data_IF_878515990536
#
_entry.id   IF_878515990536
#
_cell.length_a   1.000
_cell.length_b   1.000
_cell.length_c   1.000
_cell.angle_alpha   90.00
_cell.angle_beta   90.00
_cell.angle_gamma   90.00
#
_symmetry.space_group_name_H-M   'P 1'
#
loop_
_entity.id
_entity.type
_entity.pdbx_description
1 polymer ?
#
# COMPACT_ATOMS: atom_id res chain seq x y z
N UNK A 1 -11.42 23.21 6.62
CA UNK A 1 -11.80 22.74 8.35
C UNK A 1 -13.68 22.47 8.94
N UNK A 2 -14.27 23.44 8.05
CA UNK A 2 -15.33 23.43 8.32
C UNK A 2 -16.72 22.53 8.16
N UNK A 3 -16.10 21.62 7.33
CA UNK A 3 -17.24 20.58 7.49
C UNK A 3 -16.75 19.42 8.36
N UNK A 4 -15.71 19.04 8.74
CA UNK A 4 -15.41 18.08 9.64
C UNK A 4 -16.34 18.80 11.30
N UNK A 5 -15.83 20.01 11.55
CA UNK A 5 -16.29 20.63 12.41
C UNK A 5 -17.67 20.89 12.74
N UNK A 6 -18.49 20.95 12.17
CA UNK A 6 -19.52 20.55 12.08
C UNK A 6 -20.37 19.48 12.36
N UNK A 7 -19.77 18.26 12.03
CA UNK A 7 -20.00 16.85 12.43
C UNK A 7 -19.56 17.24 13.57
N UNK A 8 -18.46 17.08 14.12
CA UNK A 8 -18.34 17.26 15.92
C UNK A 8 -18.95 18.00 16.24
N UNK A 9 -19.53 18.97 16.07
CA UNK A 9 -20.56 19.96 16.60
C UNK A 9 -21.67 19.46 16.75
N UNK A 10 -22.36 18.49 15.64
CA UNK A 10 -23.60 17.99 15.96
C UNK A 10 -23.37 16.02 16.19
N UNK A 11 -22.65 15.88 17.17
CA UNK A 11 -21.88 15.09 17.73
C UNK A 11 -21.57 13.76 17.63
N UNK A 12 -20.96 13.90 16.35
CA UNK A 12 -20.01 12.97 15.37
C UNK A 12 -18.88 12.49 16.68
N UNK A 13 -18.35 11.61 17.38
CA UNK A 13 -17.35 11.12 17.93
C UNK A 13 -15.90 10.72 16.73
N UNK A 14 -15.29 11.96 16.56
CA UNK A 14 -14.13 11.65 16.50
C UNK A 14 -13.42 10.65 16.68
N UNK A 15 -12.82 10.40 17.79
CA UNK A 15 -12.24 9.51 18.18
C UNK A 15 -12.58 8.08 18.29
N UNK A 16 -14.08 8.04 17.75
CA UNK A 16 -14.48 6.64 17.82
C UNK A 16 -14.55 6.22 16.27
N UNK A 17 -14.53 7.60 15.41
CA UNK A 17 -14.58 7.09 13.90
C UNK A 17 -12.99 6.63 13.83
N UNK A 18 -11.98 7.89 14.26
CA UNK A 18 -10.91 7.49 14.13
C UNK A 18 -10.52 6.19 14.16
N UNK A 19 -10.38 5.49 15.90
CA UNK A 19 -10.27 4.51 15.81
C UNK A 19 -11.13 3.36 15.35
N UNK A 20 -12.27 3.65 14.78
CA UNK A 20 -12.59 2.30 14.19
C UNK A 20 -12.73 2.18 12.38
N UNK A 21 -11.90 3.22 11.68
CA UNK A 21 -11.47 3.07 10.47
C UNK A 21 -10.50 3.37 10.55
N UNK A 22 -9.02 4.01 10.83
CA UNK A 22 -8.13 4.61 10.72
C UNK A 22 -6.99 3.94 11.87
N UNK A 23 -7.00 3.51 12.56
CA UNK A 23 -6.64 2.94 13.80
C UNK A 23 -6.22 1.37 14.34
N UNK A 24 -7.26 0.73 13.25
CA UNK A 24 -7.40 -0.69 13.69
C UNK A 24 -7.22 -1.16 12.51
N UNK A 25 -5.96 -2.42 12.96
CA UNK A 25 -5.87 -3.18 11.57
C UNK A 25 -7.05 -4.86 12.24
N UNK A 26 -7.02 -5.07 10.95
CA UNK A 26 -7.51 -6.73 11.26
C UNK A 26 -5.75 -7.60 11.58
N UNK A 27 -6.41 -8.88 12.57
CA UNK A 27 -5.62 -9.58 12.89
C UNK A 27 -5.10 -10.40 11.57
N UNK A 28 -5.37 -10.78 10.78
CA UNK A 28 -5.04 -11.45 9.50
C UNK A 28 -4.21 -10.36 8.61
N UNK A 29 -4.24 -9.30 8.81
CA UNK A 29 -3.35 -8.01 7.80
C UNK A 29 -2.24 -8.04 8.88
N UNK A 30 -2.36 -8.03 10.13
CA UNK A 30 -0.79 -8.20 11.09
C UNK A 30 -0.27 -8.86 10.52
N UNK A 31 -1.07 -10.73 10.26
CA UNK A 31 -0.21 -11.67 9.80
C UNK A 31 0.12 -11.49 8.73
N UNK A 32 -0.71 -11.04 7.90
CA UNK A 32 0.12 -10.81 6.69
C UNK A 32 1.32 -9.90 6.76
N UNK A 33 1.53 -9.00 7.27
CA UNK A 33 2.86 -8.42 7.09
C UNK A 33 3.82 -9.17 7.96
N UNK A 34 3.54 -9.46 8.87
CA UNK A 34 4.73 -10.25 9.43
C UNK A 34 5.29 -12.19 8.27
N UNK A 35 4.58 -11.96 7.23
CA UNK A 35 5.14 -13.01 6.36
C UNK A 35 5.51 -12.52 5.28
N UNK A 36 5.12 -11.04 4.40
CA UNK A 36 5.96 -10.58 3.82
C UNK A 36 7.01 -9.72 3.98
N UNK A 37 7.24 -8.97 5.33
CA UNK A 37 7.91 -7.81 5.88
C UNK A 37 9.56 -8.94 5.57
N UNK A 38 9.83 -10.05 5.75
CA UNK A 38 11.17 -10.73 5.11
C UNK A 38 11.65 -9.97 3.90
N UNK A 39 10.75 -10.18 2.80
CA UNK A 39 10.81 -9.85 1.48
C UNK A 39 10.99 -8.32 1.41
N UNK A 40 11.35 -7.20 2.34
CA UNK A 40 11.56 -6.14 2.03
C UNK A 40 12.40 -6.21 1.48
N UNK A 41 12.88 -4.98 0.73
CA UNK A 41 14.21 -4.86 0.04
C UNK A 41 14.52 -3.04 -0.07
N UNK A 42 15.36 -2.65 -0.02
CA UNK A 42 15.75 -0.93 -0.35
C UNK A 42 16.89 -0.83 -1.56
N UNK A 43 16.60 0.35 -2.01
CA UNK A 43 17.48 0.19 -3.04
C UNK A 43 17.87 1.62 -3.73
N UNK A 44 18.79 2.32 -3.91
CA UNK A 44 18.20 3.86 -4.32
C UNK A 44 17.20 5.06 -4.03
N UNK A 45 17.19 4.72 -2.81
CA UNK A 45 15.68 5.08 -2.04
C UNK A 45 14.71 4.47 -2.56
N UNK A 46 14.09 3.51 -2.91
CA UNK A 46 13.24 3.16 -3.06
C UNK A 46 12.67 1.96 -2.34
N UNK A 47 12.01 1.75 -1.22
CA UNK A 47 11.72 0.70 -0.40
C UNK A 47 10.47 -0.18 -1.22
N UNK A 48 10.46 -1.33 -1.05
CA UNK A 48 9.37 -2.27 -1.72
C UNK A 48 9.20 -3.42 -1.17
N UNK A 49 7.74 -4.45 -1.15
CA UNK A 49 7.46 -6.02 -0.92
C UNK A 49 6.85 -6.25 -1.90
N UNK A 50 6.45 -7.57 -1.74
CA UNK A 50 5.31 -7.93 -2.96
C UNK A 50 4.81 -8.85 -2.09
N UNK A 51 3.36 -8.94 -2.33
CA UNK A 51 2.64 -10.19 -1.52
C UNK A 51 1.89 -10.63 -2.38
N UNK A 52 1.98 -12.27 -2.01
CA UNK A 52 1.48 -13.64 -2.75
C UNK A 52 0.24 -13.74 -2.34
N UNK A 53 -0.28 -14.53 -3.48
CA UNK A 53 -1.56 -14.83 -3.01
C UNK A 53 -1.46 -15.99 -1.58
N UNK A 54 -0.57 -16.77 -1.69
CA UNK A 54 -0.33 -17.58 -0.94
C UNK A 54 -0.07 -16.84 0.19
N UNK A 55 0.88 -15.98 0.68
CA UNK A 55 0.89 -15.20 2.20
C UNK A 55 -0.17 -14.66 2.75
N UNK A 56 -1.09 -13.92 1.71
CA UNK A 56 -2.69 -13.21 1.53
C UNK A 56 -3.60 -15.00 2.62
N UNK A 57 -3.59 -15.77 1.87
CA UNK A 57 -4.38 -16.77 2.11
C UNK A 57 -4.02 -17.61 3.64
N UNK A 58 -2.94 -17.57 3.59
CA UNK A 58 -1.89 -18.49 4.92
C UNK A 58 -2.29 -17.15 6.15
N UNK A 59 -2.55 -16.26 6.10
CA UNK A 59 -2.35 -15.00 7.06
C UNK A 59 -3.90 -14.54 7.10
N UNK A 60 -5.04 -14.87 6.12
CA UNK A 60 -6.42 -15.25 6.56
C UNK A 60 -6.80 -13.67 6.64
N UNK A 61 -5.91 -13.01 5.45
CA UNK A 61 -5.71 -11.86 5.29
C UNK A 61 -7.73 -10.93 4.39
N UNK A 62 -7.90 -10.14 4.59
CA UNK A 62 -8.92 -9.61 3.78
C UNK A 62 -8.61 -9.73 1.99
N UNK A 63 -9.13 -9.69 1.07
CA UNK A 63 -9.36 -9.52 -0.18
C UNK A 63 -9.17 -7.76 -0.35
N UNK A 64 -9.28 -7.32 -0.11
CA UNK A 64 -9.56 -5.77 0.57
C UNK A 64 -8.44 -5.15 1.39
N UNK A 65 -7.14 -4.27 0.78
CA UNK A 65 -6.42 -3.58 1.87
C UNK A 65 -5.06 -4.19 2.49
N UNK A 66 -4.36 -4.06 2.49
CA UNK A 66 -3.26 -4.08 3.38
C UNK A 66 -2.97 -3.68 4.37
N UNK A 67 -3.67 -2.99 5.09
CA UNK A 67 -3.66 -2.03 5.91
C UNK A 67 -2.64 -0.82 6.25
N UNK A 68 -2.54 -0.21 4.93
CA UNK A 68 -1.63 0.97 4.58
C UNK A 68 0.25 0.76 4.78
N UNK A 69 0.27 -0.77 4.25
CA UNK A 69 1.67 -1.29 4.36
C UNK A 69 2.51 -0.36 3.27
N UNK A 70 2.48 0.21 2.26
CA UNK A 70 2.67 1.09 1.40
C UNK A 70 2.94 2.48 2.34
N UNK A 71 2.29 2.89 2.97
CA UNK A 71 2.71 3.92 3.76
C UNK A 71 3.23 3.86 4.95
N UNK A 72 3.31 2.76 5.19
CA UNK A 72 3.98 2.33 6.80
C UNK A 72 5.59 2.25 5.60
N UNK A 73 5.45 1.58 5.05
CA UNK A 73 6.92 1.41 4.09
C UNK A 73 7.84 3.20 4.13
N UNK A 74 7.20 3.64 3.86
CA UNK A 74 7.20 4.84 3.49
C UNK A 74 7.93 5.93 4.46
N UNK A 75 7.65 4.94 5.38
CA UNK A 75 8.22 5.77 7.15
C UNK A 75 9.77 5.56 7.27
N UNK A 76 10.73 4.40 6.33
CA UNK A 76 11.87 4.18 6.38
C UNK A 76 12.18 6.08 6.53
N UNK A 77 13.44 5.91 6.84
CA UNK A 77 14.20 7.39 7.09
C UNK A 77 14.97 7.32 5.49
N UNK A 78 15.04 6.04 4.85
CA UNK A 78 16.24 6.47 4.16
C UNK A 78 15.64 6.07 2.63
N UNK A 79 13.86 6.07 2.54
CA UNK A 79 13.07 6.21 1.86
C UNK A 79 12.55 7.35 1.18
N UNK A 80 12.24 7.44 -0.33
CA UNK A 80 11.64 8.39 -0.62
C UNK A 80 10.44 8.10 -1.67
N UNK A 81 10.30 6.54 -1.90
CA UNK A 81 9.41 5.95 -2.92
C UNK A 81 9.41 4.83 -2.25
N UNK A 82 7.80 4.05 -1.90
CA UNK A 82 7.54 2.92 -1.40
C UNK A 82 6.46 2.40 -2.50
N UNK A 83 6.65 0.73 -2.77
CA UNK A 83 6.30 -0.09 -3.34
C UNK A 83 5.45 -1.15 -3.13
N UNK A 84 4.40 -1.63 -3.53
CA UNK A 84 3.78 -3.07 -3.39
C UNK A 84 3.43 -3.94 -4.32
N UNK A 85 3.97 -4.92 -4.39
CA UNK A 85 3.56 -5.64 -5.60
C UNK A 85 2.97 -6.81 -5.07
N UNK A 86 1.38 -6.73 -5.30
CA UNK A 86 0.21 -7.39 -4.88
C UNK A 86 -0.20 -8.49 -6.39
N UNK A 87 -0.02 -9.72 -6.51
CA UNK A 87 -0.78 -11.14 -6.81
C UNK A 87 -1.95 -10.80 -7.09
N UNK A 88 -2.64 -10.85 -7.97
CA UNK A 88 -3.95 -10.43 -8.20
C UNK A 88 -4.58 -12.70 -8.64
N UNK A 89 -5.31 -13.08 -8.17
CA UNK A 89 -5.85 -14.14 -8.78
C UNK A 89 -6.03 -14.32 -10.02
N UNK A 90 -6.17 -13.78 -11.16
CA UNK A 90 -5.95 -13.52 -12.41
C UNK A 90 -4.88 -13.33 -13.33
N UNK A 91 -3.57 -14.12 -12.46
CA UNK A 91 -2.27 -13.69 -12.69
C UNK A 91 -1.91 -12.47 -13.41
N UNK A 92 -2.30 -11.25 -13.02
CA UNK A 92 -1.89 -9.79 -12.79
C UNK A 92 -1.00 -9.84 -11.62
N UNK A 93 -0.58 -8.40 -11.48
CA UNK A 93 0.22 -7.79 -10.05
C UNK A 93 -0.01 -6.47 -10.10
N UNK A 94 -0.88 -6.09 -9.08
CA UNK A 94 -1.23 -4.65 -8.99
C UNK A 94 -0.06 -3.80 -8.07
N UNK A 95 0.50 -3.20 -8.78
CA UNK A 95 2.06 -2.54 -8.47
C UNK A 95 1.30 -1.22 -7.48
N UNK A 96 1.28 -0.92 -6.36
CA UNK A 96 1.20 0.63 -5.41
C UNK A 96 2.13 1.22 -5.44
N UNK A 97 1.95 2.34 -5.33
CA UNK A 97 3.34 3.59 -5.32
C UNK A 97 3.13 4.49 -4.51
N UNK A 98 4.02 5.24 -3.57
CA UNK A 98 3.17 6.42 -2.49
C UNK A 98 4.94 6.56 -2.72
N UNK A 99 4.87 8.22 -2.09
CA UNK A 99 6.31 8.94 -2.52
C UNK A 99 6.06 9.93 -1.36
N UNK A 100 6.94 10.42 -0.82
CA UNK A 100 7.54 11.83 0.18
C UNK A 100 7.42 12.85 -1.06
N UNK A 101 6.93 14.03 -0.48
CA UNK A 101 6.92 15.34 -1.37
C UNK A 101 8.34 15.71 -2.43
N UNK A 102 8.69 15.83 -3.52
CA UNK A 102 9.69 15.47 -4.40
C UNK A 102 9.67 15.08 -5.34
N UNK A 103 9.15 13.83 -5.15
CA UNK A 103 9.10 12.57 -6.32
C UNK A 103 7.93 12.43 -6.58
N UNK A 104 7.63 11.74 -8.00
CA UNK A 104 6.37 11.75 -8.56
C UNK A 104 6.12 10.60 -9.30
N UNK A 105 5.52 9.55 -8.52
CA UNK A 105 5.19 8.14 -8.76
C UNK A 105 4.36 8.58 -9.77
N UNK A 106 3.22 9.03 -10.08
CA UNK A 106 2.35 8.85 -11.37
C UNK A 106 3.03 9.16 -12.73
N UNK A 107 3.99 9.92 -12.70
CA UNK A 107 5.31 9.19 -13.99
C UNK A 107 5.35 7.79 -14.28
N UNK A 108 5.83 7.39 -12.96
CA UNK A 108 6.17 6.09 -13.18
C UNK A 108 5.20 5.28 -13.41
N UNK A 109 3.89 4.89 -12.75
CA UNK A 109 2.87 4.38 -13.13
C UNK A 109 2.30 4.32 -14.34
N UNK A 110 2.56 5.64 -15.24
CA UNK A 110 1.90 6.02 -16.36
C UNK A 110 2.78 4.95 -17.91
N UNK A 111 3.95 4.96 -17.54
CA UNK A 111 5.10 4.42 -17.98
C UNK A 111 4.69 2.27 -17.86
N UNK A 112 3.79 2.00 -17.42
CA UNK A 112 3.42 0.90 -17.10
C UNK A 112 1.89 0.72 -17.55
N UNK A 113 1.16 1.90 -18.15
CA UNK A 113 -0.12 1.93 -18.31
C UNK A 113 -1.49 2.24 -17.08
N UNK A 114 -0.43 2.33 -16.40
CA UNK A 114 -1.64 3.25 -15.03
C UNK A 114 -1.56 4.45 -14.71
N UNK A 115 -1.72 4.91 -13.50
CA UNK A 115 -1.73 6.50 -13.19
C UNK A 115 -2.19 6.65 -11.65
N UNK A 116 -2.62 8.17 -11.27
CA UNK A 116 -2.50 8.45 -10.07
C UNK A 116 -2.15 9.48 -9.79
N UNK A 117 -2.10 10.12 -8.60
CA UNK A 117 -1.04 11.47 -8.25
C UNK A 117 0.18 11.76 -8.17
N UNK A 118 0.54 12.61 -8.13
CA UNK A 118 1.76 13.04 -8.12
C UNK A 118 2.87 11.74 -6.37
N UNK A 119 2.34 12.24 -5.63
CA UNK A 119 2.46 10.99 -4.46
C UNK A 119 1.91 9.46 -3.93
N UNK A 120 0.99 9.57 -5.02
CA UNK A 120 -0.13 8.02 -4.66
C UNK A 120 -0.31 7.45 -6.32
N UNK A 121 0.13 7.03 -6.73
CA UNK A 121 -0.18 6.25 -7.91
C UNK A 121 -0.39 4.60 -7.89
N UNK A 122 -0.98 3.74 -9.43
CA UNK A 122 -0.37 2.12 -9.04
C UNK A 122 -0.80 2.72 -10.46
N UNK A 123 -0.45 0.80 -11.12
CA UNK A 123 -0.68 -0.08 -12.35
C UNK A 123 -0.57 -1.52 -12.19
N UNK A 124 -1.70 -1.99 -13.56
CA UNK A 124 -1.69 -3.55 -13.12
C UNK A 124 -0.38 -4.02 -14.01
N UNK A 125 0.30 -5.02 -13.75
CA UNK A 125 1.09 -5.26 -14.47
C UNK A 125 0.49 -6.76 -15.06
N UNK A 126 1.39 -6.95 -15.85
CA UNK A 126 1.08 -8.64 -16.27
C UNK A 126 2.35 -9.93 -15.90
N UNK A 127 1.94 -11.06 -15.02
CA UNK A 127 2.62 -11.90 -14.73
C UNK A 127 2.58 -11.52 -12.81
N UNK A 128 3.89 -12.35 -12.62
CA UNK A 128 3.49 -12.87 -11.17
C UNK A 128 4.35 -11.55 -10.27
N UNK A 129 4.24 -11.40 -8.95
CA UNK A 129 5.32 -10.45 -8.34
C UNK A 129 6.60 -10.53 -8.51
N UNK A 130 7.20 -11.90 -8.67
CA UNK A 130 8.81 -12.13 -8.48
C UNK A 130 9.01 -11.82 -10.52
N UNK A 131 7.81 -11.83 -11.82
CA UNK A 131 8.21 -11.76 -12.72
C UNK A 131 8.63 -10.28 -12.91
N UNK A 132 7.89 -9.58 -12.32
CA UNK A 132 7.58 -8.41 -12.67
C UNK A 132 8.28 -7.28 -12.30
N UNK A 133 8.75 -7.86 -11.14
CA UNK A 133 9.89 -7.30 -9.96
C UNK A 133 11.36 -6.98 -10.41
N UNK A 134 11.54 -7.93 -11.47
CA UNK A 134 12.90 -8.05 -12.35
C UNK A 134 13.07 -6.91 -13.35
N UNK A 135 12.00 -6.82 -14.09
CA UNK A 135 11.56 -5.64 -15.17
C UNK A 135 11.72 -3.97 -15.11
#
# INVERSE_FOLDING_TARGET
LGKAQRLVDAGANLNYIVQKTLSTLQTGVIRLWSQVMPTVKLEDGVIWVKITLAARQAAGAPERGDGDLVGFLLQAEDAYIAAIFREQPDGTTDLSLRAVPGFDVARVATQFGGGGHTLAAGATLQGTPDSVEAE
#
